data_IF_726931516370
#
_entry.id   IF_726931516370
#
_cell.length_a   1.000
_cell.length_b   1.000
_cell.length_c   1.000
_cell.angle_alpha   90.00
_cell.angle_beta   90.00
_cell.angle_gamma   90.00
#
_symmetry.space_group_name_H-M   'P 1'
#
loop_
_entity.id
_entity.type
_entity.pdbx_description
1 polymer ?
#
# COMPACT_ATOMS: atom_id res chain seq x y z
N UNK A 1 -4.09 16.92 -0.21
CA UNK A 1 -3.80 16.32 -1.82
C UNK A 1 -4.50 16.83 -2.59
N UNK A 2 -4.10 17.56 -3.70
CA UNK A 2 -4.85 18.15 -4.61
C UNK A 2 -4.82 17.04 -5.70
N UNK A 3 -6.22 16.57 -6.15
CA UNK A 3 -6.99 15.88 -6.53
C UNK A 3 -6.46 16.32 -8.34
N UNK A 4 -5.34 15.86 -9.17
CA UNK A 4 -5.26 16.55 -10.56
C UNK A 4 -6.22 15.80 -11.01
N UNK A 5 -7.03 16.68 -11.44
CA UNK A 5 -8.31 15.99 -13.03
C UNK A 5 -7.36 16.37 -14.23
N UNK A 6 -6.72 16.58 -14.30
CA UNK A 6 -6.45 17.26 -15.64
C UNK A 6 -5.65 15.95 -16.50
N UNK A 7 -6.39 15.66 -17.55
CA UNK A 7 -5.72 14.68 -18.47
C UNK A 7 -4.19 15.08 -18.52
N UNK A 8 -3.14 15.11 -18.13
CA UNK A 8 -2.41 14.92 -18.44
C UNK A 8 -1.66 13.71 -19.67
N UNK A 9 -1.47 13.95 -20.72
CA UNK A 9 -0.78 12.78 -21.70
C UNK A 9 0.30 12.03 -20.85
N UNK A 10 -0.43 10.96 -19.85
CA UNK A 10 0.52 10.20 -19.09
C UNK A 10 1.37 9.57 -19.54
N UNK A 11 1.68 9.03 -20.65
CA UNK A 11 2.80 8.53 -21.24
C UNK A 11 4.19 9.43 -20.60
N UNK A 12 3.99 11.12 -21.32
CA UNK A 12 5.18 11.99 -21.36
C UNK A 12 5.01 11.90 -19.86
N UNK A 13 4.04 12.12 -19.02
CA UNK A 13 4.54 12.19 -17.42
C UNK A 13 5.39 10.69 -17.08
N UNK A 14 5.49 9.87 -17.38
CA UNK A 14 5.85 8.30 -16.91
C UNK A 14 7.36 9.00 -16.92
N UNK A 15 7.58 9.40 -18.74
CA UNK A 15 9.06 9.94 -19.03
C UNK A 15 9.19 11.17 -17.86
N UNK A 16 8.70 12.35 -17.86
CA UNK A 16 9.01 13.26 -17.01
C UNK A 16 9.49 12.74 -15.25
N UNK A 17 8.46 11.87 -14.89
CA UNK A 17 9.08 11.24 -13.36
C UNK A 17 9.90 10.37 -13.48
N UNK A 18 9.85 9.43 -14.32
CA UNK A 18 11.62 8.27 -14.56
C UNK A 18 12.63 9.46 -14.81
N UNK A 19 12.81 10.56 -15.12
CA UNK A 19 13.99 11.29 -15.17
C UNK A 19 13.97 11.74 -14.02
N UNK A 20 13.18 11.98 -13.04
CA UNK A 20 13.67 12.54 -11.75
C UNK A 20 14.59 11.32 -11.13
N UNK A 21 14.70 10.40 -11.46
CA UNK A 21 15.06 9.01 -10.60
C UNK A 21 17.06 9.40 -11.26
N UNK A 22 17.26 10.12 -11.96
CA UNK A 22 18.57 10.39 -12.51
C UNK A 22 19.67 11.04 -11.28
N UNK A 23 19.05 11.55 -10.29
CA UNK A 23 19.02 12.17 -9.21
C UNK A 23 19.86 11.10 -8.26
N UNK A 24 21.65 11.35 -8.12
CA UNK A 24 22.38 10.98 -7.38
C UNK A 24 22.01 10.31 -5.83
N UNK A 25 20.71 10.99 -5.04
CA UNK A 25 20.65 10.69 -4.08
C UNK A 25 19.30 9.61 -4.15
N UNK A 26 19.34 9.15 -5.39
CA UNK A 26 17.82 8.17 -5.60
C UNK A 26 18.95 6.69 -5.28
N UNK A 27 18.24 5.40 -4.43
CA UNK A 27 18.97 4.41 -4.34
C UNK A 27 18.06 3.62 -4.30
N UNK A 28 16.37 3.97 -4.59
CA UNK A 28 15.31 3.17 -4.75
C UNK A 28 15.46 1.54 -5.54
N UNK A 29 14.89 0.49 -5.34
CA UNK A 29 14.52 -0.44 -5.94
C UNK A 29 13.96 0.36 -7.37
N UNK A 30 13.14 0.91 -7.38
CA UNK A 30 12.30 1.56 -8.29
C UNK A 30 13.42 2.31 -9.63
N UNK A 31 14.63 3.04 -9.06
CA UNK A 31 15.44 3.55 -9.90
C UNK A 31 16.49 2.20 -10.20
N UNK A 32 16.62 1.01 -9.45
CA UNK A 32 17.34 0.65 -9.74
C UNK A 32 17.05 -0.87 -11.15
N UNK A 33 15.62 -0.68 -11.30
CA UNK A 33 14.78 -1.71 -12.07
C UNK A 33 13.91 -1.25 -13.27
N UNK A 34 13.95 0.09 -13.10
CA UNK A 34 13.39 1.19 -14.27
C UNK A 34 14.26 1.56 -15.37
N UNK A 35 15.02 0.48 -16.03
CA UNK A 35 15.59 0.90 -17.20
C UNK A 35 15.23 1.16 -18.13
N UNK A 36 15.69 2.58 -19.58
CA UNK A 36 15.06 3.02 -20.49
C UNK A 36 14.29 2.14 -21.11
N UNK A 37 14.73 0.46 -21.34
CA UNK A 37 13.72 -0.22 -22.16
C UNK A 37 12.85 -0.91 -21.16
N UNK A 38 12.61 -1.36 -20.22
CA UNK A 38 11.78 -1.51 -19.48
C UNK A 38 10.26 -0.16 -19.56
N UNK A 39 11.05 0.94 -19.47
CA UNK A 39 10.56 2.45 -19.71
C UNK A 39 9.23 2.37 -20.82
N UNK A 40 10.19 2.53 -22.04
CA UNK A 40 9.90 2.27 -23.14
C UNK A 40 8.69 0.98 -23.32
N UNK A 41 9.29 0.03 -22.68
CA UNK A 41 7.94 -0.67 -22.93
C UNK A 41 6.84 -0.47 -22.25
N UNK A 42 6.75 -0.22 -21.48
CA UNK A 42 5.49 0.04 -19.93
C UNK A 42 4.99 1.47 -20.30
N UNK A 43 5.36 2.31 -20.71
CA UNK A 43 5.09 3.57 -20.60
C UNK A 43 3.45 3.29 -21.43
N UNK A 44 3.06 2.71 -22.04
CA UNK A 44 2.08 2.85 -23.08
C UNK A 44 0.93 2.17 -22.69
N UNK A 45 0.88 1.04 -22.09
CA UNK A 45 0.53 -0.16 -21.31
C UNK A 45 -0.57 0.29 -20.76
N UNK A 46 -2.12 0.29 -19.78
CA UNK A 46 -2.72 0.30 -19.55
C UNK A 46 -3.54 -0.90 -18.38
N UNK A 47 -3.90 -0.74 -17.30
CA UNK A 47 -4.93 -1.98 -16.43
C UNK A 47 -6.32 -1.65 -17.14
N UNK A 48 -7.21 -2.49 -16.70
CA UNK A 48 -8.64 -2.69 -17.13
C UNK A 48 -9.17 -1.21 -16.63
N UNK A 49 -8.48 -1.00 -15.24
CA UNK A 49 -9.32 0.15 -14.32
C UNK A 49 -8.66 1.33 -14.64
N UNK A 50 -7.52 1.30 -15.53
CA UNK A 50 -7.30 2.58 -16.54
C UNK A 50 -5.64 3.10 -15.28
N UNK A 51 -5.20 2.30 -14.77
CA UNK A 51 -4.09 2.66 -14.31
C UNK A 51 -2.96 2.44 -15.03
N UNK A 52 -2.38 3.42 -14.97
CA UNK A 52 -0.86 3.40 -15.63
C UNK A 52 0.58 3.49 -15.09
N UNK A 53 1.81 3.37 -16.11
CA UNK A 53 3.17 3.38 -15.40
C UNK A 53 2.91 4.43 -14.04
N UNK A 54 3.14 5.88 -14.78
CA UNK A 54 2.78 6.90 -14.27
C UNK A 54 2.47 6.88 -12.59
N UNK A 55 0.97 6.23 -12.91
CA UNK A 55 0.77 5.93 -11.18
C UNK A 55 1.24 5.21 -10.32
N UNK A 56 2.28 4.39 -10.88
CA UNK A 56 2.70 3.69 -10.07
C UNK A 56 3.99 3.86 -10.15
N UNK A 57 4.71 4.82 -10.21
CA UNK A 57 5.94 5.08 -9.85
C UNK A 57 6.05 6.37 -9.29
N UNK A 58 5.09 7.14 -9.30
CA UNK A 58 5.23 9.00 -8.96
C UNK A 58 5.21 8.75 -7.63
N UNK A 59 5.41 8.23 -6.65
CA UNK A 59 5.71 8.83 -5.18
C UNK A 59 7.05 8.36 -5.40
N UNK A 60 7.99 7.19 -5.64
CA UNK A 60 9.30 7.05 -5.82
C UNK A 60 10.32 8.09 -6.48
N UNK A 61 9.42 8.80 -7.81
CA UNK A 61 9.84 9.52 -8.13
C UNK A 61 10.22 11.01 -7.89
N UNK A 62 8.81 10.99 -6.91
CA UNK A 62 9.06 12.60 -6.11
C UNK A 62 9.48 12.65 -4.66
N UNK A 63 9.82 11.27 -4.18
CA UNK A 63 10.37 11.06 -2.92
C UNK A 63 11.70 10.34 -3.16
N UNK A 64 12.93 11.24 -3.47
CA UNK A 64 13.91 10.25 -3.57
C UNK A 64 15.00 9.24 -2.86
N UNK A 65 14.25 9.73 -1.54
CA UNK A 65 14.78 8.75 -0.17
C UNK A 65 14.15 7.72 -0.33
N UNK A 66 13.21 7.26 -0.99
CA UNK A 66 12.11 5.99 -0.73
C UNK A 66 13.08 4.57 -1.07
N UNK A 67 12.87 3.55 -0.09
CA UNK A 67 13.94 2.45 -0.81
C UNK A 67 13.50 1.32 -1.39
N UNK A 68 12.30 1.27 -1.64
CA UNK A 68 11.55 0.80 -2.77
C UNK A 68 11.38 1.69 -3.77
N UNK A 69 10.07 2.87 -3.75
CA UNK A 69 9.58 4.03 -4.93
C UNK A 69 8.71 3.21 -5.80
N UNK A 70 8.12 2.08 -5.32
CA UNK A 70 6.96 1.57 -6.11
C UNK A 70 5.45 1.19 -5.78
N UNK A 71 4.55 1.60 -6.11
CA UNK A 71 2.94 1.05 -5.50
C UNK A 71 2.27 0.86 -6.68
N UNK A 72 1.37 -0.65 -6.94
CA UNK A 72 0.44 -0.97 -7.57
C UNK A 72 -0.74 0.06 -7.52
N UNK A 73 -1.16 0.69 -8.64
CA UNK A 73 -1.66 1.39 -8.67
C UNK A 73 -3.13 0.85 -9.03
N UNK A 74 -3.43 -0.62 -9.32
CA UNK A 74 -4.95 -1.39 -8.77
C UNK A 74 -3.91 -2.72 -9.04
N UNK A 75 -5.03 -3.83 -8.73
CA UNK A 75 -4.43 -5.46 -8.27
C UNK A 75 -3.89 -5.82 -9.86
N UNK A 76 -4.51 -5.10 -11.01
CA UNK A 76 -4.54 -5.98 -12.42
C UNK A 76 -2.64 -5.29 -12.70
N UNK A 77 -1.86 -4.16 -11.89
CA UNK A 77 -0.73 -3.62 -11.80
C UNK A 77 0.47 -4.34 -11.95
N UNK A 78 0.37 -5.81 -11.07
CA UNK A 78 1.35 -6.80 -10.91
C UNK A 78 1.35 -7.37 -12.07
N UNK A 79 0.03 -7.28 -12.85
CA UNK A 79 0.45 -8.20 -14.11
C UNK A 79 0.91 -7.70 -15.01
N UNK A 80 0.16 -6.33 -15.34
CA UNK A 80 0.41 -5.40 -16.71
C UNK A 80 1.92 -4.66 -16.61
N UNK A 81 2.53 -4.63 -15.18
CA UNK A 81 3.89 -4.28 -15.33
C UNK A 81 4.86 -5.19 -14.72
N UNK A 82 4.63 -6.51 -14.71
CA UNK A 82 4.90 -7.34 -14.37
C UNK A 82 6.87 -7.41 -14.58
N UNK A 83 7.14 -6.72 -15.69
CA UNK A 83 8.64 -6.82 -16.51
C UNK A 83 9.09 -5.62 -15.21
N UNK A 84 8.70 -4.43 -14.96
CA UNK A 84 9.17 -4.12 -13.41
C UNK A 84 8.38 -4.60 -12.13
N UNK A 85 7.56 -5.15 -11.60
CA UNK A 85 7.12 -5.41 -10.51
C UNK A 85 7.44 -6.58 -9.89
N UNK A 86 7.76 -7.79 -11.04
CA UNK A 86 8.33 -9.06 -11.02
C UNK A 86 9.86 -9.16 -9.76
N UNK A 87 10.94 -8.03 -10.85
CA UNK A 87 11.98 -7.88 -10.48
C UNK A 87 12.34 -7.46 -8.91
N UNK A 88 11.58 -6.23 -8.66
CA UNK A 88 11.47 -5.33 -7.93
C UNK A 88 11.13 -6.56 -6.38
N UNK A 89 9.99 -6.94 -6.91
CA UNK A 89 9.00 -8.07 -5.79
C UNK A 89 10.22 -9.09 -5.32
N UNK A 90 11.00 -9.25 -6.53
CA UNK A 90 12.40 -10.70 -6.29
C UNK A 90 13.40 -10.25 -4.92
N UNK A 91 13.98 -8.88 -5.71
CA UNK A 91 15.05 -8.27 -4.84
C UNK A 91 14.48 -8.03 -3.66
N UNK A 92 13.59 -7.22 -3.45
CA UNK A 92 12.56 -6.76 -1.75
C UNK A 92 12.87 -7.80 -1.06
N UNK A 93 11.91 -8.85 -1.45
CA UNK A 93 11.63 -10.34 -1.04
C UNK A 93 13.18 -11.26 -1.05
N UNK A 94 14.06 -10.60 -1.82
CA UNK A 94 15.39 -11.69 -1.93
C UNK A 94 14.65 -13.47 -1.91
N UNK A 95 13.82 -13.50 -2.98
CA UNK A 95 13.50 -14.88 -3.38
C UNK A 95 13.80 -14.64 -5.15
N UNK A 96 14.20 -15.58 -5.61
CA UNK A 96 14.01 -16.30 -7.10
C UNK A 96 12.41 -16.17 -7.95
N UNK A 97 11.67 -16.65 -7.12
CA UNK A 97 10.72 -17.35 -7.36
C UNK A 97 9.49 -16.81 -6.63
N UNK A 98 8.49 -16.18 -8.05
CA UNK A 98 7.29 -15.14 -7.17
C UNK A 98 5.93 -16.81 -7.54
N UNK A 99 6.52 -17.34 -6.20
CA UNK A 99 5.24 -18.24 -5.92
C UNK A 99 4.92 -17.84 -3.82
N UNK A 100 3.47 -18.08 -4.01
CA UNK A 100 2.71 -18.02 -2.65
C UNK A 100 1.89 -19.12 -2.26
N UNK A 101 2.10 -20.00 -1.25
CA UNK A 101 0.95 -20.89 -0.90
C UNK A 101 -0.53 -20.00 -0.41
N UNK A 102 -1.52 -21.06 -0.77
CA UNK A 102 -2.87 -20.92 -0.26
C UNK A 102 -2.51 -20.20 1.27
N UNK A 103 -3.51 -19.07 1.82
CA UNK A 103 -3.55 -18.50 3.35
C UNK A 103 -3.68 -19.74 3.93
N UNK A 104 -3.09 -20.21 5.08
CA UNK A 104 -3.46 -20.91 5.79
C UNK A 104 -2.86 -20.06 7.29
N UNK A 105 -3.83 -19.77 8.26
CA UNK A 105 -3.69 -19.39 9.88
C UNK A 105 -3.37 -20.34 10.47
N UNK A 106 -3.48 -21.80 10.28
CA UNK A 106 -3.45 -23.14 11.10
C UNK A 106 -4.34 -23.62 11.11
N UNK A 107 -4.67 -24.60 12.63
CA UNK A 107 -5.63 -25.21 13.16
C UNK A 107 -6.21 -24.13 14.12
N UNK A 108 -7.42 -24.92 14.68
CA UNK A 108 -8.37 -24.17 15.37
C UNK A 108 -7.10 -23.30 16.71
N UNK A 109 -6.77 -24.84 17.23
CA UNK A 109 -5.98 -23.86 18.32
C UNK A 109 -4.50 -24.27 17.45
N UNK A 110 -3.66 -23.18 17.92
CA UNK A 110 -2.26 -23.01 17.82
C UNK A 110 -1.51 -22.89 18.88
N UNK A 111 -0.76 -23.91 20.05
CA UNK A 111 0.26 -23.86 20.87
C UNK A 111 1.11 -23.24 20.52
N UNK A 112 0.89 -21.91 20.40
CA UNK A 112 1.87 -20.64 21.17
C UNK A 112 2.11 -20.76 22.48
N UNK A 113 3.58 -21.16 23.32
CA UNK A 113 3.58 -21.00 24.46
C UNK A 113 3.79 -19.26 24.61
N UNK A 114 3.56 -19.22 25.88
CA UNK A 114 4.33 -17.67 26.61
C UNK A 114 5.32 -17.51 26.28
N UNK A 115 6.21 -16.02 25.45
CA UNK A 115 7.11 -15.81 25.47
C UNK A 115 7.95 -15.37 26.40
N UNK A 116 7.41 -15.01 27.17
CA UNK A 116 8.09 -14.32 28.58
C UNK A 116 7.09 -15.03 29.52
N UNK A 117 8.20 -16.09 30.48
CA UNK A 117 7.25 -16.77 31.49
C UNK A 117 7.40 -15.81 32.82
N UNK A 118 8.59 -14.91 32.48
CA UNK A 118 8.87 -14.04 33.73
C UNK A 118 8.12 -13.13 34.02
N UNK A 119 7.61 -12.48 32.58
CA UNK A 119 6.57 -11.37 32.74
C UNK A 119 7.36 -9.63 32.57
N UNK A 120 8.82 -10.20 32.53
CA UNK A 120 9.86 -8.84 32.96
C UNK A 120 10.28 -8.44 31.66
N UNK A 121 10.26 -8.72 30.50
CA UNK A 121 10.71 -8.74 29.39
C UNK A 121 9.71 -7.96 27.97
N UNK A 122 9.09 -8.71 27.79
CA UNK A 122 8.07 -8.08 26.65
C UNK A 122 6.98 -7.21 27.51
N UNK A 123 6.88 -6.17 26.77
CA UNK A 123 5.96 -5.04 27.44
C UNK A 123 4.66 -5.48 26.48
N UNK A 124 4.41 -5.94 25.03
CA UNK A 124 3.29 -6.10 24.21
C UNK A 124 3.77 -7.12 23.28
N UNK A 125 2.50 -7.98 22.35
CA UNK A 125 3.08 -8.76 21.29
C UNK A 125 1.62 -8.24 20.42
N UNK A 126 2.38 -8.13 18.75
CA UNK A 126 1.41 -7.13 18.12
C UNK A 126 1.50 -8.29 17.19
N UNK A 127 -0.12 -8.91 16.23
CA UNK A 127 -0.05 -9.20 15.20
C UNK A 127 -0.96 -8.18 14.10
N UNK A 128 -0.34 -8.29 12.53
CA UNK A 128 -1.14 -7.07 11.87
C UNK A 128 -1.06 -8.13 10.60
N UNK A 129 -2.52 -8.31 10.24
CA UNK A 129 -2.51 -8.19 8.21
C UNK A 129 -3.25 -7.17 7.60
N UNK A 130 -2.43 -7.05 6.62
CA UNK A 130 -3.37 -6.36 5.42
C UNK A 130 -4.00 -7.16 4.50
N UNK A 131 -5.19 -6.39 3.50
CA UNK A 131 -6.22 -7.01 2.99
C UNK A 131 -6.34 -5.61 1.68
N UNK A 132 -6.98 -6.15 0.86
CA UNK A 132 -7.15 -5.26 -0.22
C UNK A 132 -9.22 -5.38 -0.71
N UNK A 133 -9.61 -4.65 -1.24
CA UNK A 133 -10.70 -5.01 -1.47
C UNK A 133 -10.84 -5.35 -2.93
N UNK A 134 -11.27 -6.24 -3.04
CA UNK A 134 -11.55 -7.04 -4.55
C UNK A 134 -12.18 -6.31 -5.32
N UNK A 135 -12.09 -5.88 -6.65
CA UNK A 135 -12.81 -4.75 -7.20
C UNK A 135 -12.38 -3.43 -7.14
N UNK A 136 -11.68 -3.27 -6.22
CA UNK A 136 -11.40 -1.42 -6.24
C UNK A 136 -9.91 -1.17 -6.27
N UNK A 137 -9.35 -0.06 -7.09
CA UNK A 137 -8.13 0.47 -7.55
C UNK A 137 -7.54 0.53 -6.17
N UNK A 138 -6.34 0.70 -5.92
CA UNK A 138 -5.60 1.02 -4.73
C UNK A 138 -4.89 2.34 -4.56
N UNK A 139 -4.65 3.41 -3.73
CA UNK A 139 -4.40 4.69 -3.52
C UNK A 139 -4.13 6.02 -4.61
N UNK A 140 -3.34 5.00 -5.20
CA UNK A 140 -2.74 5.57 -6.63
C UNK A 140 -4.07 5.88 -7.55
N UNK A 141 -5.00 5.17 -8.21
CA UNK A 141 -6.21 5.35 -8.93
C UNK A 141 -7.38 5.49 -8.42
N UNK A 142 -7.26 5.31 -6.77
CA UNK A 142 -8.63 5.40 -6.09
C UNK A 142 -9.42 6.90 -6.08
N UNK A 143 -10.71 7.23 -6.50
CA UNK A 143 -11.48 8.26 -6.35
C UNK A 143 -12.20 8.52 -4.70
N UNK A 144 -12.70 9.36 -4.61
CA UNK A 144 -13.22 10.01 -3.13
C UNK A 144 -14.36 9.13 -3.22
N UNK A 145 -15.30 8.85 -4.89
CA UNK A 145 -16.61 8.17 -4.36
C UNK A 145 -16.35 6.48 -3.97
N UNK A 146 -15.42 6.10 -4.23
CA UNK A 146 -14.94 4.59 -4.10
C UNK A 146 -13.89 4.79 -3.14
N UNK A 147 -13.68 5.64 -2.44
CA UNK A 147 -12.81 5.16 -1.12
C UNK A 147 -14.31 5.55 0.07
N UNK A 148 -15.28 6.23 -0.10
CA UNK A 148 -16.51 6.36 0.76
C UNK A 148 -17.08 5.08 0.75
N UNK A 149 -17.12 4.25 -0.84
CA UNK A 149 -17.90 3.36 -0.62
C UNK A 149 -16.95 1.91 -0.09
N UNK A 150 -15.53 1.81 -0.02
CA UNK A 150 -14.96 1.10 0.06
C UNK A 150 -14.99 1.34 1.88
N UNK A 151 -15.18 1.89 2.35
CA UNK A 151 -15.38 2.73 4.21
C UNK A 151 -16.42 2.12 4.81
N UNK A 152 -17.58 2.53 3.72
CA UNK A 152 -19.06 1.85 3.91
C UNK A 152 -18.77 0.65 4.20
N UNK A 153 -18.63 0.07 2.82
CA UNK A 153 -18.30 -1.73 3.30
C UNK A 153 -18.03 -2.16 4.30
N UNK A 154 -16.68 -1.62 4.94
CA UNK A 154 -15.82 -2.05 6.14
C UNK A 154 -16.70 -1.71 7.13
N UNK A 155 -17.41 -1.02 7.49
CA UNK A 155 -17.78 -0.10 8.61
C UNK A 155 -18.90 -1.13 8.86
N UNK A 156 -19.52 -1.32 7.99
CA UNK A 156 -20.85 -2.21 7.51
C UNK A 156 -20.58 -3.47 8.27
N UNK A 157 -19.47 -4.34 7.50
CA UNK A 157 -18.50 -5.53 7.72
C UNK A 157 -18.44 -5.59 9.44
N UNK A 158 -17.62 -4.90 10.00
CA UNK A 158 -16.70 -4.76 11.46
C UNK A 158 -17.94 -4.54 11.97
N UNK A 159 -19.22 -3.84 11.83
CA UNK A 159 -20.43 -3.70 13.01
C UNK A 159 -21.26 -5.42 13.13
N UNK A 160 -20.98 -6.30 12.06
CA UNK A 160 -21.36 -7.07 11.91
C UNK A 160 -20.73 -8.66 13.32
N UNK A 161 -19.26 -7.61 13.84
CA UNK A 161 -18.29 -8.48 14.58
C UNK A 161 -18.97 -8.29 16.12
N UNK A 162 -19.14 -10.01 16.61
CA UNK A 162 -19.56 -9.77 18.10
C UNK A 162 -18.78 -10.22 19.50
N UNK A 163 -19.15 -10.54 20.31
CA UNK A 163 -18.16 -10.50 21.37
C UNK A 163 -17.07 -9.79 22.29
N UNK A 164 -15.92 -10.17 21.69
CA UNK A 164 -14.74 -9.27 22.04
C UNK A 164 -14.28 -8.92 21.13
N UNK A 165 -14.74 -8.63 19.71
CA UNK A 165 -14.34 -7.93 18.68
C UNK A 165 -15.59 -6.96 18.09
N UNK A 166 -16.42 -6.69 18.91
CA UNK A 166 -17.72 -5.48 18.91
C UNK A 166 -17.04 -4.15 19.07
N UNK A 167 -17.17 -3.09 18.57
CA UNK A 167 -16.68 -1.96 18.55
C UNK A 167 -16.62 -0.47 18.08
N UNK A 168 -16.58 0.31 18.53
CA UNK A 168 -16.78 1.67 17.69
C UNK A 168 -15.84 2.33 16.58
N UNK A 169 -16.57 2.40 15.20
CA UNK A 169 -15.51 3.11 14.02
C UNK A 169 -15.91 4.36 14.59
N UNK A 170 -14.33 4.75 14.76
CA UNK A 170 -14.01 6.33 14.69
C UNK A 170 -13.68 7.22 13.48
N UNK A 171 -14.65 7.86 12.53
CA UNK A 171 -14.14 8.21 11.03
C UNK A 171 -12.89 9.31 11.48
N UNK A 172 -12.39 9.42 10.63
CA UNK A 172 -11.61 10.88 10.73
C UNK A 172 -12.20 12.04 10.34
N UNK A 173 -13.44 11.91 9.66
CA UNK A 173 -14.14 13.42 9.24
C UNK A 173 -14.48 13.83 10.08
N UNK A 174 -14.85 15.25 10.77
CA UNK A 174 -15.37 14.95 11.95
C UNK A 174 -15.41 14.77 13.78
N UNK A 175 -13.75 14.13 13.57
CA UNK A 175 -13.36 14.07 14.85
C UNK A 175 -12.94 15.05 15.33
N UNK A 176 -13.09 14.87 17.24
CA UNK A 176 -12.95 15.77 18.04
C UNK A 176 -12.12 15.55 18.53
N UNK A 177 -11.44 16.90 18.49
CA UNK A 177 -10.03 17.13 19.34
C UNK A 177 -9.52 16.18 20.28
N UNK A 178 -10.50 15.98 21.33
CA UNK A 178 -10.44 15.36 22.53
C UNK A 178 -10.45 13.79 22.55
N UNK A 179 -11.15 13.31 20.87
CA UNK A 179 -11.00 12.06 20.32
C UNK A 179 -9.76 11.90 19.69
N UNK A 180 -9.24 12.41 19.18
CA UNK A 180 -7.98 12.48 18.29
C UNK A 180 -6.58 12.00 19.52
N UNK A 181 -6.85 13.36 20.85
CA UNK A 181 -5.76 13.20 21.72
C UNK A 181 -5.60 11.75 22.36
N UNK A 182 -6.70 10.96 22.74
CA UNK A 182 -7.22 10.37 23.18
C UNK A 182 -6.66 9.12 22.73
N UNK A 183 -7.15 8.31 21.21
CA UNK A 183 -7.08 7.65 20.32
C UNK A 183 -5.04 8.03 20.12
N UNK A 184 -4.57 8.70 19.64
CA UNK A 184 -3.25 9.00 20.00
C UNK A 184 -2.26 8.15 21.12
N UNK A 185 -2.74 8.76 22.27
CA UNK A 185 -2.17 8.18 23.80
C UNK A 185 -2.51 6.65 23.68
N UNK A 186 -3.49 6.24 22.92
CA UNK A 186 -4.18 4.95 23.45
C UNK A 186 -3.00 3.94 22.15
N UNK A 187 -2.53 4.74 21.21
CA UNK A 187 -1.35 4.07 20.19
C UNK A 187 -2.28 3.49 19.23
N UNK A 188 -3.67 4.00 18.85
CA UNK A 188 -4.87 3.21 18.48
C UNK A 188 -4.74 4.17 16.86
N UNK A 189 -4.46 5.88 16.84
CA UNK A 189 -4.59 6.45 15.65
C UNK A 189 -3.24 6.36 14.81
N UNK A 190 -3.45 6.44 13.57
CA UNK A 190 -2.11 6.52 12.38
C UNK A 190 -2.05 8.55 12.32
N UNK A 191 -0.91 8.27 11.76
CA UNK A 191 -0.70 10.07 11.66
C UNK A 191 -0.09 10.42 10.25
N UNK A 192 -0.36 11.38 9.84
CA UNK A 192 0.08 12.03 8.62
C UNK A 192 1.37 11.94 8.38
N UNK A 193 2.30 11.21 8.91
CA UNK A 193 4.10 11.74 8.99
C UNK A 193 4.60 11.18 7.94
N UNK A 194 3.89 10.44 6.81
CA UNK A 194 4.38 9.93 5.34
C UNK A 194 3.63 10.94 4.00
N UNK A 195 3.54 11.84 4.26
CA UNK A 195 3.25 12.60 3.35
C UNK A 195 4.57 12.58 1.94
#
# INVERSE_FOLDING_TARGET
>A
MSCCTGQVNNIKEAERLAGLLNNNACNSLLKKHLTKERLDALKKRKTKLGGQLAHCIVSGCLNLDSSVGIYACDPEAYTTFSDLFDPIIKDYHKTDVLNHPKPYFGADELKCGNLDKSGTRIVSTRVRVARSHNGFPFPPLLTVEKRLQMERMTVAALKLLKGELAGTYYPLSGMSKEEEEKLVKDHFLFNDSNR
#
